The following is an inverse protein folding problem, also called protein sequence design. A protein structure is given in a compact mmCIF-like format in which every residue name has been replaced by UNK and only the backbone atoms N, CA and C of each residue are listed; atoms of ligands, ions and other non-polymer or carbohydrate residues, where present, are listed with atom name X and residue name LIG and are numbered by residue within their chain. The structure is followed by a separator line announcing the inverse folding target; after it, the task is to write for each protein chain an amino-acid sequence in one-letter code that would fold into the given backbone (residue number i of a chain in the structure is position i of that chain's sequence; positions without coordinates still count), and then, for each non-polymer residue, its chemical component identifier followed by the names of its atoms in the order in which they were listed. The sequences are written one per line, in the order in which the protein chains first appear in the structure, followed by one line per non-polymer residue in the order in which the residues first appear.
data_IF_296435580842
#
_entry.id   IF_296435580842
#
_cell.length_a   1.000
_cell.length_b   1.000
_cell.length_c   1.000
_cell.angle_alpha   90.00
_cell.angle_beta   90.00
_cell.angle_gamma   90.00
#
_symmetry.space_group_name_H-M   'P 1'
#
loop_
_entity.id
_entity.type
_entity.pdbx_description
1 polymer ?
#
# COMPACT_ATOMS: atom_id res chain seq x y z
N UNK A 1 -9.27 4.46 -3.74
CA UNK A 1 -8.43 5.34 -4.18
C UNK A 1 -6.85 5.41 -4.55
N UNK A 2 -6.27 5.55 -5.47
CA UNK A 2 -4.79 5.56 -5.48
C UNK A 2 -4.52 6.63 -4.65
N UNK A 3 -3.71 5.92 -3.69
CA UNK A 3 -2.92 6.99 -2.56
C UNK A 3 -1.67 7.87 -3.57
N UNK A 4 -2.10 8.95 -3.67
CA UNK A 4 -0.84 9.58 -4.44
C UNK A 4 0.21 10.22 -3.47
N UNK A 5 0.95 10.73 -3.27
CA UNK A 5 2.23 11.03 -2.50
C UNK A 5 1.40 12.53 -2.79
N UNK A 6 1.70 13.69 -1.30
CA UNK A 6 1.71 15.00 -1.60
C UNK A 6 2.77 15.10 -2.69
N UNK A 7 2.89 16.66 -3.31
CA UNK A 7 3.68 17.24 -4.39
C UNK A 7 4.79 17.72 -3.08
N UNK A 8 5.76 17.64 -2.84
CA UNK A 8 6.66 18.66 -2.24
C UNK A 8 6.33 20.03 -2.15
N UNK A 9 6.32 20.77 -1.15
CA UNK A 9 5.73 22.25 -0.93
C UNK A 9 7.10 23.37 -1.80
N UNK A 10 6.74 24.08 -2.18
CA UNK A 10 7.40 25.23 -2.68
C UNK A 10 7.16 26.72 -2.54
N UNK A 11 7.97 27.56 -1.56
CA UNK A 11 8.78 27.36 -0.38
C UNK A 11 8.92 26.31 0.08
N UNK A 12 10.01 25.71 0.73
CA UNK A 12 9.85 24.77 1.99
C UNK A 12 9.85 25.85 3.24
N UNK A 13 8.62 25.47 3.94
CA UNK A 13 8.63 26.17 5.40
C UNK A 13 8.21 24.92 5.93
N UNK A 14 8.78 25.13 8.00
CA UNK A 14 9.28 24.24 8.73
C UNK A 14 7.61 23.91 8.98
N UNK A 15 6.22 24.89 8.81
CA UNK A 15 5.29 24.13 9.01
C UNK A 15 4.71 23.32 7.61
N UNK A 16 4.90 23.80 6.61
CA UNK A 16 4.28 23.28 5.36
C UNK A 16 4.98 21.52 5.58
N UNK A 17 6.50 21.74 5.37
CA UNK A 17 7.02 20.12 6.11
C UNK A 17 6.33 19.07 6.71
N UNK A 18 6.21 19.77 7.64
CA UNK A 18 5.12 18.80 8.85
C UNK A 18 3.94 18.46 8.08
N UNK A 19 2.99 18.93 7.65
CA UNK A 19 1.98 18.22 6.97
C UNK A 19 2.25 17.49 5.38
N UNK A 20 3.23 18.38 4.69
CA UNK A 20 3.95 17.09 3.60
C UNK A 20 4.57 15.75 4.44
N UNK A 21 5.08 15.55 5.40
CA UNK A 21 5.60 14.74 6.04
C UNK A 21 4.15 13.74 6.87
N UNK A 22 3.58 14.11 6.94
CA UNK A 22 2.04 13.64 7.57
C UNK A 22 1.53 12.94 6.44
N UNK A 23 1.38 13.46 5.48
CA UNK A 23 0.42 12.88 4.21
C UNK A 23 1.16 11.66 3.64
N UNK A 24 2.60 12.03 3.44
CA UNK A 24 3.57 11.17 2.40
C UNK A 24 3.47 9.75 3.84
N UNK A 25 3.67 10.14 5.26
CA UNK A 25 3.48 8.90 5.89
C UNK A 25 2.23 8.19 5.48
N UNK A 26 0.87 8.56 5.64
CA UNK A 26 -0.41 7.91 5.58
C UNK A 26 -0.53 7.51 4.18
N UNK A 27 0.36 8.31 2.94
CA UNK A 27 0.02 7.26 1.55
C UNK A 27 0.89 5.89 1.47
N UNK A 28 2.29 6.32 2.28
CA UNK A 28 2.53 4.53 2.18
C UNK A 28 2.38 3.89 3.49
N UNK A 29 1.70 3.70 4.35
CA UNK A 29 1.32 3.29 5.14
C UNK A 29 -0.26 2.30 4.61
N UNK A 30 -1.04 3.43 3.26
CA UNK A 30 -1.64 2.77 2.36
C UNK A 30 -1.31 1.93 1.59
N UNK A 31 -0.17 2.44 1.26
CA UNK A 31 0.39 1.32 -0.09
C UNK A 31 0.88 0.01 0.83
N UNK A 32 1.04 0.06 1.73
CA UNK A 32 1.92 -1.01 2.88
C UNK A 32 0.71 -2.14 2.98
N UNK A 33 -0.24 -1.18 3.17
CA UNK A 33 -1.64 -2.21 3.63
C UNK A 33 -2.20 -2.87 2.12
N UNK A 34 -2.57 -2.50 1.41
CA UNK A 34 -2.66 -3.08 -0.23
C UNK A 34 -1.86 -3.95 -0.50
N UNK A 35 -0.10 -3.85 -0.42
CA UNK A 35 0.64 -4.86 -0.14
C UNK A 35 0.33 -5.99 -0.05
N UNK A 36 -0.10 -6.02 1.66
CA UNK A 36 -0.39 -6.70 2.33
C UNK A 36 -1.77 -7.77 2.09
N UNK A 37 -2.53 -7.07 1.43
CA UNK A 37 -3.92 -8.00 1.20
C UNK A 37 -3.53 -8.48 0.05
N UNK A 38 -2.78 -8.07 -1.17
CA UNK A 38 -2.43 -8.31 -2.39
C UNK A 38 -1.62 -9.81 -2.04
N UNK A 39 -0.03 -9.99 -1.16
CA UNK A 39 0.19 -11.11 -0.68
C UNK A 39 -0.98 -12.12 0.14
N UNK A 40 -1.72 -11.88 0.74
CA UNK A 40 -2.66 -12.44 1.32
C UNK A 40 -3.63 -13.16 -0.05
N UNK A 41 -4.28 -12.64 -0.59
CA UNK A 41 -4.87 -12.71 -1.88
C UNK A 41 -3.70 -14.10 -2.67
N UNK A 42 -2.64 -13.70 -2.77
CA UNK A 42 -1.97 -14.63 -3.76
C UNK A 42 -1.88 -16.05 -2.97
N UNK A 43 -1.68 -15.75 -1.67
CA UNK A 43 -1.80 -17.19 -0.66
C UNK A 43 -2.79 -18.29 -0.56
N UNK A 44 -3.94 -17.26 -0.88
CA UNK A 44 -5.42 -17.77 -0.72
C UNK A 44 -5.73 -18.75 -1.92
N UNK A 45 -4.62 -18.14 -3.37
CA UNK A 45 -4.73 -18.75 -4.55
C UNK A 45 -3.88 -19.92 -4.87
N UNK A 46 -2.90 -19.57 -3.94
CA UNK A 46 -2.21 -20.83 -3.82
C UNK A 46 -2.88 -22.18 -3.40
N UNK A 47 -3.16 -21.90 -1.98
CA UNK A 47 -3.91 -22.86 -1.31
C UNK A 47 -4.74 -23.68 -2.03
N UNK A 48 -5.88 -22.36 -2.93
CA UNK A 48 -6.95 -22.87 -3.29
C UNK A 48 -6.55 -23.82 -4.89
N UNK A 49 -5.76 -23.53 -5.46
CA UNK A 49 -5.18 -24.23 -6.31
C UNK A 49 -4.24 -25.91 -5.84
N UNK A 50 -3.78 -25.85 -5.13
CA UNK A 50 -2.87 -26.80 -4.22
C UNK A 50 -4.13 -27.67 -3.66
N UNK A 51 -5.21 -27.45 -3.48
CA UNK A 51 -6.85 -28.06 -2.81
C UNK A 51 -7.47 -28.56 -4.37
N UNK A 52 -7.50 -28.00 -5.45
CA UNK A 52 -8.25 -28.35 -6.64
C UNK A 52 -6.94 -28.81 -7.46
N UNK A 53 -5.93 -29.02 -6.88
CA UNK A 53 -5.20 -30.33 -7.49
C UNK A 53 -4.97 -32.08 -7.07
N UNK A 54 -5.81 -32.39 -6.26
CA UNK A 54 -6.33 -33.70 -5.81
C UNK A 54 -7.79 -34.07 -6.85
N UNK A 55 -8.06 -34.33 -8.21
CA UNK A 55 -8.69 -35.59 -8.88
C UNK A 55 -8.20 -35.27 -9.96
N UNK A 56 -7.07 -35.73 -10.70
CA UNK A 56 -7.80 -36.22 -12.35
C UNK A 56 -6.11 -37.33 -11.95
#
# INVERSE_FOLDING_TARGET
MPVTPPPFPDPPTWGNLGIWGDRLLDALETCNADKRAIAELDKRIAELTHQTGVTQ
#
